data_IF_703456333359
#
_entry.id   IF_703456333359
#
_cell.length_a   1.000
_cell.length_b   1.000
_cell.length_c   1.000
_cell.angle_alpha   90.00
_cell.angle_beta   90.00
_cell.angle_gamma   90.00
#
_symmetry.space_group_name_H-M   'P 1'
#
loop_
_entity.id
_entity.type
_entity.pdbx_description
1 polymer ?
#
# COMPACT_ATOMS: atom_id res chain seq x y z
N UNK A 1 21.63 14.18 -3.10
CA UNK A 1 22.12 14.24 -4.59
C UNK A 1 20.00 14.32 -5.08
N UNK A 2 20.85 15.09 -6.27
CA UNK A 2 19.30 15.39 -7.00
C UNK A 2 18.36 14.38 -7.01
N UNK A 3 17.09 14.73 -7.20
CA UNK A 3 16.19 13.58 -7.60
C UNK A 3 16.16 13.17 -9.41
N UNK A 4 15.90 11.59 -9.88
CA UNK A 4 15.74 11.67 -11.42
C UNK A 4 14.78 11.72 -11.67
N UNK A 5 14.23 12.83 -12.74
CA UNK A 5 13.51 12.40 -14.17
C UNK A 5 13.45 10.84 -14.27
N UNK A 6 11.83 10.64 -14.84
CA UNK A 6 11.56 9.21 -15.05
C UNK A 6 10.37 9.41 -15.84
N UNK A 7 10.30 9.27 -17.04
CA UNK A 7 9.62 9.26 -18.50
C UNK A 7 7.86 8.17 -17.77
N UNK A 8 8.41 7.00 -17.34
CA UNK A 8 7.36 6.14 -16.90
C UNK A 8 7.58 5.66 -15.71
N UNK A 9 7.22 4.85 -14.80
CA UNK A 9 7.05 4.76 -13.66
C UNK A 9 5.58 4.79 -12.70
N UNK A 10 4.73 3.93 -12.85
CA UNK A 10 3.60 3.88 -12.48
C UNK A 10 3.38 3.07 -11.13
N UNK A 11 3.30 3.95 -9.84
CA UNK A 11 2.97 2.97 -8.56
C UNK A 11 2.16 3.57 -8.08
N UNK A 12 1.44 3.09 -6.92
CA UNK A 12 -0.33 3.13 -6.62
C UNK A 12 0.32 3.00 -5.04
N UNK A 13 -0.70 4.19 -4.30
CA UNK A 13 -1.04 4.00 -2.72
C UNK A 13 -2.12 3.77 -2.32
N UNK A 14 -1.84 2.41 -1.90
CA UNK A 14 -3.05 2.03 -1.09
C UNK A 14 -3.46 2.96 -0.13
N UNK A 15 -4.79 3.53 0.02
CA UNK A 15 -5.31 4.03 1.61
C UNK A 15 -6.01 3.04 2.25
N UNK A 16 -5.73 2.46 3.27
CA UNK A 16 -6.95 1.72 3.96
C UNK A 16 -7.40 2.55 5.24
N UNK A 17 -8.73 2.86 5.00
CA UNK A 17 -9.45 3.52 5.84
C UNK A 17 -10.14 2.51 7.10
N UNK A 18 -9.57 2.90 8.18
CA UNK A 18 -10.43 1.86 9.48
C UNK A 18 -12.11 2.36 9.80
N UNK A 19 -13.09 1.52 10.16
CA UNK A 19 -14.19 1.48 10.27
C UNK A 19 -14.20 1.92 11.87
N UNK A 20 -15.42 1.85 12.58
CA UNK A 20 -15.53 2.58 13.59
C UNK A 20 -14.89 1.40 15.01
N UNK A 21 -14.88 0.57 14.74
CA UNK A 21 -14.34 -0.28 15.92
C UNK A 21 -13.13 -0.62 15.69
N UNK A 22 -12.49 -0.36 16.62
CA UNK A 22 -10.66 -0.60 16.90
C UNK A 22 -10.28 -2.09 17.23
N UNK A 23 -11.61 -2.71 17.41
CA UNK A 23 -10.90 -3.63 17.96
C UNK A 23 -11.55 -4.69 17.28
N UNK A 24 -12.44 -4.72 16.32
CA UNK A 24 -12.43 -5.33 14.81
C UNK A 24 -11.24 -5.41 14.56
N UNK A 25 -10.86 -4.37 14.29
CA UNK A 25 -9.74 -3.78 13.40
C UNK A 25 -8.61 -4.82 13.71
N UNK A 26 -8.22 -5.08 15.62
CA UNK A 26 -7.08 -5.82 16.19
C UNK A 26 -7.14 -7.08 15.77
N UNK A 27 -8.60 -7.60 15.91
CA UNK A 27 -9.24 -8.98 15.49
C UNK A 27 -8.59 -9.52 14.58
N UNK A 28 -8.59 -8.71 13.57
CA UNK A 28 -7.81 -8.88 12.27
C UNK A 28 -6.41 -8.74 11.65
N UNK A 29 -5.49 -7.95 12.89
CA UNK A 29 -4.52 -7.60 12.37
C UNK A 29 -3.21 -8.64 12.65
N UNK A 30 -3.65 -10.03 12.64
CA UNK A 30 -2.51 -10.73 12.56
C UNK A 30 -2.42 -11.12 10.90
N UNK A 31 -3.66 -11.56 10.56
CA UNK A 31 -4.06 -11.70 9.34
C UNK A 31 -3.57 -10.81 8.14
N UNK A 32 -3.71 -9.67 8.38
CA UNK A 32 -3.32 -8.21 7.77
C UNK A 32 -1.68 -8.10 7.69
N UNK A 33 -0.99 -8.64 9.13
CA UNK A 33 -0.01 -8.42 8.70
C UNK A 33 0.72 -9.23 7.71
N UNK A 34 0.29 -11.03 7.87
CA UNK A 34 0.79 -11.85 7.32
C UNK A 34 0.38 -11.23 5.80
N UNK A 35 -0.54 -10.36 5.55
CA UNK A 35 -1.20 -10.58 3.67
C UNK A 35 -0.02 -9.30 3.57
N UNK A 36 0.69 -8.21 4.39
CA UNK A 36 1.63 -7.45 4.12
C UNK A 36 2.84 -7.75 3.72
N UNK A 37 3.01 -8.92 4.67
CA UNK A 37 4.77 -9.64 4.74
C UNK A 37 5.00 -10.43 3.23
N UNK A 38 3.55 -10.92 2.74
CA UNK A 38 3.16 -11.73 1.39
C UNK A 38 3.59 -10.79 0.54
N UNK A 39 3.54 -9.67 0.26
CA UNK A 39 3.30 -8.44 -0.15
C UNK A 39 4.92 -8.38 -0.42
N UNK A 40 5.80 -7.80 0.67
CA UNK A 40 6.67 -7.52 0.64
C UNK A 40 7.67 -8.68 -0.03
N UNK A 41 7.58 -10.20 0.39
CA UNK A 41 8.32 -11.17 -0.04
C UNK A 41 8.11 -11.56 -1.67
N UNK A 42 6.77 -10.94 -1.95
CA UNK A 42 6.99 -11.19 -3.16
C UNK A 42 7.16 -9.41 -4.41
N UNK A 43 7.91 -8.41 -3.78
CA UNK A 43 8.45 -7.54 -4.15
C UNK A 43 7.55 -6.64 -4.46
N UNK A 44 6.05 -6.73 -4.29
CA UNK A 44 5.04 -5.73 -4.84
C UNK A 44 5.14 -4.46 -3.72
N UNK A 45 5.06 -4.96 -2.10
CA UNK A 45 4.89 -3.79 -1.53
C UNK A 45 6.15 -3.27 -1.15
N UNK A 46 6.37 -2.05 -1.63
CA UNK A 46 7.67 -0.96 -0.76
C UNK A 46 7.75 -0.85 0.38
N UNK A 47 6.83 0.15 0.86
CA UNK A 47 7.17 0.61 2.50
C UNK A 47 5.36 0.41 2.63
N UNK A 48 4.95 0.27 4.05
CA UNK A 48 3.86 0.86 4.27
C UNK A 48 4.12 0.82 5.87
N UNK A 49 3.06 1.76 6.58
CA UNK A 49 2.53 1.63 7.56
C UNK A 49 0.80 2.26 8.02
N UNK A 50 1.04 2.81 9.27
CA UNK A 50 -0.43 3.26 9.75
C UNK A 50 -0.19 4.95 9.57
N UNK A 51 -1.39 5.34 9.48
CA UNK A 51 -1.62 6.73 9.77
C UNK A 51 -1.51 7.21 11.68
N UNK A 52 -1.08 8.49 11.50
CA UNK A 52 -1.00 8.82 12.80
C UNK A 52 -1.73 10.22 12.65
N UNK A 53 -2.71 10.41 13.38
CA UNK A 53 -3.40 9.16 14.34
C UNK A 53 -4.17 7.96 13.76
N UNK A 54 -4.07 7.11 14.13
CA UNK A 54 -4.31 5.64 13.43
C UNK A 54 -5.41 5.10 13.25
N UNK A 55 -6.00 5.83 12.60
CA UNK A 55 -7.29 6.13 11.54
C UNK A 55 -7.43 5.03 10.25
N UNK A 56 -5.89 4.42 10.04
CA UNK A 56 -5.74 3.24 8.87
C UNK A 56 -4.25 3.43 8.50
N UNK A 57 -4.03 3.09 7.50
CA UNK A 57 -2.80 2.48 7.02
C UNK A 57 -2.19 3.33 5.57
N UNK A 58 -0.92 3.46 5.04
CA UNK A 58 -1.02 3.46 3.43
C UNK A 58 -0.21 2.72 3.23
N UNK A 59 0.02 2.03 1.67
CA UNK A 59 1.01 1.06 1.42
C UNK A 59 1.37 1.56 -0.32
N UNK A 60 2.78 1.96 0.04
CA UNK A 60 2.99 2.16 -1.96
C UNK A 60 3.13 0.73 -2.19
N UNK A 61 3.02 0.55 -3.73
CA UNK A 61 2.97 -0.59 -4.28
C UNK A 61 3.50 -0.13 -5.34
N UNK A 62 4.30 -1.33 -6.08
CA UNK A 62 4.33 -1.18 -7.67
C UNK A 62 3.11 -1.57 -8.46
N UNK A 63 2.92 -1.33 -9.46
CA UNK A 63 2.00 -1.68 -10.76
C UNK A 63 1.46 -0.91 -10.98
N UNK A 64 -0.08 -0.76 -11.59
CA UNK A 64 -1.02 -0.10 -12.20
C UNK A 64 -2.70 -0.43 -11.28
N UNK A 65 -3.15 0.83 -11.30
CA UNK A 65 -3.95 0.83 -10.33
C UNK A 65 -4.90 -0.10 -10.02
N UNK A 66 -5.64 -0.79 -11.73
CA UNK A 66 -6.18 -2.11 -11.57
C UNK A 66 -5.65 -3.14 -10.38
N UNK A 67 -4.78 -3.39 -11.07
CA UNK A 67 -3.73 -4.30 -10.18
C UNK A 67 -3.79 -4.33 -8.56
N UNK A 68 -3.36 -2.86 -8.16
CA UNK A 68 -3.33 -2.39 -6.88
C UNK A 68 -4.63 -2.46 -6.23
N UNK A 69 -5.85 -2.06 -6.95
CA UNK A 69 -7.14 -2.57 -6.20
C UNK A 69 -7.36 -3.90 -6.58
N UNK A 70 -7.30 -4.92 -7.35
CA UNK A 70 -7.30 -6.49 -7.30
C UNK A 70 -6.40 -6.82 -6.02
N UNK A 71 -5.34 -5.94 -5.28
CA UNK A 71 -4.53 -6.48 -4.43
C UNK A 71 -5.28 -6.29 -3.38
N UNK A 72 -5.65 -4.90 -2.65
CA UNK A 72 -6.32 -4.32 -1.78
C UNK A 72 -7.78 -5.36 -1.61
N UNK A 73 -8.14 -5.70 -2.58
CA UNK A 73 -9.50 -5.66 -2.10
C UNK A 73 -9.00 -7.64 -1.31
N UNK A 74 -8.26 -7.92 -1.75
CA UNK A 74 -7.71 -8.85 -0.25
C UNK A 74 -7.01 -8.90 0.89
N UNK A 75 -7.18 -7.72 0.97
CA UNK A 75 -6.45 -7.38 2.49
C UNK A 75 -6.96 -8.07 3.54
N UNK A 76 -7.08 -8.69 4.56
CA UNK A 76 -8.38 -9.21 5.66
C UNK A 76 -8.71 -8.28 6.63
N UNK A 77 -8.42 -7.19 6.36
CA UNK A 77 -9.10 -5.70 6.76
C UNK A 77 -10.06 -5.56 5.85
N UNK A 78 -10.32 -5.21 4.19
CA UNK A 78 -11.05 -5.20 3.57
C UNK A 78 -11.77 -6.53 3.35
N UNK A 79 -11.20 -8.03 3.34
CA UNK A 79 -12.21 -8.82 3.23
C UNK A 79 -13.31 -9.24 4.44
N UNK A 80 -12.74 -9.18 5.78
CA UNK A 80 -13.87 -8.89 6.56
C UNK A 80 -14.64 -7.46 6.90
N UNK A 81 -14.54 -6.67 6.07
CA UNK A 81 -15.48 -5.75 6.41
C UNK A 81 -15.10 -4.75 7.41
N UNK A 82 -13.81 -4.69 7.96
CA UNK A 82 -13.42 -3.93 8.84
C UNK A 82 -12.78 -2.73 8.20
N UNK A 83 -12.81 -2.02 7.16
CA UNK A 83 -11.69 -1.25 6.97
C UNK A 83 -12.58 -1.37 5.29
N UNK A 84 -12.42 -0.19 4.73
CA UNK A 84 -12.10 0.06 3.56
C UNK A 84 -10.59 0.62 2.69
N UNK A 85 -10.50 0.51 1.04
CA UNK A 85 -9.32 0.83 0.67
C UNK A 85 -9.62 1.40 -0.61
N UNK A 86 -8.84 2.38 -0.87
CA UNK A 86 -8.75 3.07 -1.93
C UNK A 86 -7.44 3.16 -2.42
N UNK A 87 -7.50 3.40 -4.07
CA UNK A 87 -6.01 3.59 -4.67
C UNK A 87 -5.76 4.51 -5.50
N UNK A 88 -4.48 5.27 -4.99
CA UNK A 88 -4.57 6.33 -6.42
C UNK A 88 -3.25 5.91 -6.91
N UNK A 89 -3.29 6.16 -8.52
CA UNK A 89 -2.35 5.51 -9.02
C UNK A 89 -1.47 6.77 -9.32
N UNK A 90 -0.25 7.00 -9.37
CA UNK A 90 0.70 8.12 -9.78
C UNK A 90 2.14 7.69 -10.79
N UNK A 91 2.28 8.37 -11.24
CA UNK A 91 3.81 8.63 -12.27
C UNK A 91 4.48 8.80 -11.50
N UNK A 92 6.24 7.62 -11.17
CA UNK A 92 7.00 8.12 -9.84
C UNK A 92 7.72 8.79 -10.99
N UNK A 93 7.69 10.43 -11.41
CA UNK A 93 8.23 10.83 -12.23
C UNK A 93 9.74 11.34 -11.59
N UNK A 94 9.61 11.51 -10.61
CA UNK A 94 11.01 11.97 -9.85
C UNK A 94 11.20 11.23 -8.20
N UNK A 95 12.25 10.50 -8.38
CA UNK A 95 12.32 9.51 -7.19
C UNK A 95 14.06 10.13 -6.85
N UNK A 96 14.55 10.03 -5.02
CA UNK A 96 15.65 9.70 -5.14
C UNK A 96 16.32 8.55 -5.79
N UNK A 97 17.85 8.66 -5.77
CA UNK A 97 18.51 7.73 -6.32
C UNK A 97 18.20 6.18 -6.01
N UNK A 98 17.75 5.96 -4.90
CA UNK A 98 18.39 4.59 -4.39
C UNK A 98 16.86 3.99 -4.74
N UNK A 99 15.70 5.13 -4.39
CA UNK A 99 14.18 4.60 -4.77
C UNK A 99 14.07 4.31 -6.49
N UNK A 100 14.57 5.05 -6.94
CA UNK A 100 14.87 4.78 -8.47
C UNK A 100 15.46 3.43 -8.51
N UNK A 101 16.37 3.48 -8.58
CA UNK A 101 17.22 2.03 -8.39
C UNK A 101 15.94 0.66 -8.24
N UNK A 102 15.49 0.71 -6.79
CA UNK A 102 13.95 -0.25 -7.02
C UNK A 102 13.02 0.40 -7.99
N UNK A 103 12.41 1.26 -8.64
CA UNK A 103 11.82 1.27 -9.41
C UNK A 103 12.40 0.83 -10.94
N UNK A 104 13.47 0.80 -11.14
CA UNK A 104 14.27 0.51 -12.46
C UNK A 104 13.38 -1.21 -13.19
#
# INVERSE_FOLDING_TARGET
MAASFRAEGPLCLIIVEYGPSIEAIDAQLKDHVAWLEKGFAEGVFLVAGRQDPRTGGVIVTRGRKAEAEALAATDPFVTSGVATARVIQFNASFAAPEIAALLA
#
